data_IF_266694016546
#
_entry.id   IF_266694016546
#
_cell.length_a   1.000
_cell.length_b   1.000
_cell.length_c   1.000
_cell.angle_alpha   90.00
_cell.angle_beta   90.00
_cell.angle_gamma   90.00
#
_symmetry.space_group_name_H-M   'P 1'
#
loop_
_entity.id
_entity.type
_entity.pdbx_description
1 polymer ?
#
# COMPACT_ATOMS: atom_id res chain seq x y z
N UNK A 1 21.24 -17.58 -11.58
CA UNK A 1 20.12 -16.94 -11.41
C UNK A 1 18.99 -17.02 -10.62
N UNK A 2 19.50 -16.73 -9.22
CA UNK A 2 18.64 -17.16 -7.66
C UNK A 2 17.50 -15.66 -6.90
N UNK A 3 18.35 -15.12 -7.61
CA UNK A 3 17.43 -13.03 -7.23
C UNK A 3 15.89 -13.49 -7.91
N UNK A 4 15.75 -14.05 -8.72
CA UNK A 4 13.89 -13.83 -9.88
C UNK A 4 13.34 -15.03 -9.04
N UNK A 5 13.68 -15.77 -8.34
CA UNK A 5 12.46 -16.44 -7.61
C UNK A 5 12.46 -15.73 -5.83
N UNK A 6 13.97 -15.49 -5.67
CA UNK A 6 13.50 -15.04 -3.82
C UNK A 6 12.23 -13.89 -4.05
N UNK A 7 12.52 -12.66 -4.79
CA UNK A 7 10.98 -11.69 -4.85
C UNK A 7 9.59 -12.21 -4.55
N UNK A 8 9.78 -13.65 -5.04
CA UNK A 8 8.16 -14.10 -4.98
C UNK A 8 8.05 -14.26 -2.97
N UNK A 9 8.98 -15.06 -2.64
CA UNK A 9 8.60 -14.95 -1.22
C UNK A 9 8.19 -13.73 -0.86
N UNK A 10 9.46 -12.46 -1.13
CA UNK A 10 9.56 -11.00 0.19
C UNK A 10 8.34 -10.70 -0.91
N UNK A 11 7.33 -10.64 -2.05
CA UNK A 11 6.06 -10.00 -1.95
C UNK A 11 5.19 -10.65 -1.45
N UNK A 12 4.84 -11.77 -1.27
CA UNK A 12 3.70 -12.67 -0.39
C UNK A 12 4.28 -12.48 1.24
N UNK A 13 5.39 -11.85 1.84
CA UNK A 13 5.42 -12.00 3.09
C UNK A 13 4.87 -10.04 3.10
N UNK A 14 5.13 -9.19 1.86
CA UNK A 14 4.54 -8.26 1.95
C UNK A 14 3.13 -7.84 1.75
N UNK A 15 2.74 -8.89 1.19
CA UNK A 15 0.98 -8.82 0.82
C UNK A 15 0.47 -9.10 2.24
N UNK A 16 1.14 -10.40 3.09
CA UNK A 16 0.72 -10.76 4.50
C UNK A 16 0.65 -9.66 5.64
N UNK A 17 1.48 -8.72 5.76
CA UNK A 17 2.00 -7.86 6.11
C UNK A 17 1.11 -6.81 6.05
N UNK A 18 0.54 -6.13 4.75
CA UNK A 18 -0.06 -5.30 4.31
C UNK A 18 -1.66 -5.34 4.71
N UNK A 19 -1.94 -7.00 4.49
CA UNK A 19 -3.03 -7.24 4.68
C UNK A 19 -3.98 -7.32 6.37
N UNK A 20 -2.50 -7.76 7.19
CA UNK A 20 -2.67 -7.48 8.70
C UNK A 20 -3.20 -6.08 8.95
N UNK A 21 -2.94 -4.77 8.10
CA UNK A 21 -3.04 -3.04 8.17
C UNK A 21 -4.39 -3.08 7.87
N UNK A 22 -4.95 -4.19 7.67
CA UNK A 22 -6.71 -3.39 6.87
C UNK A 22 -6.57 -3.01 5.69
N UNK A 23 -5.34 -3.25 4.69
CA UNK A 23 -5.25 -2.62 2.74
C UNK A 23 -5.72 -4.12 2.26
N UNK A 24 -5.37 -3.51 1.25
CA UNK A 24 -5.97 -4.71 0.10
C UNK A 24 -5.08 -4.32 -0.83
N UNK A 25 -3.62 -5.88 -0.71
CA UNK A 25 -2.42 -6.08 -1.83
C UNK A 25 -2.66 -7.37 -2.52
N UNK A 26 -2.18 -7.32 -3.77
CA UNK A 26 -1.84 -8.61 -4.01
C UNK A 26 -0.57 -8.54 -5.64
N UNK A 27 -0.09 -9.08 -5.57
CA UNK A 27 1.26 -9.31 -6.23
C UNK A 27 0.87 -9.68 -7.71
N UNK A 28 1.27 -8.25 -8.28
CA UNK A 28 1.48 -8.42 -9.62
C UNK A 28 2.97 -8.88 -10.50
N UNK A 29 2.68 -9.58 -11.40
CA UNK A 29 4.04 -10.41 -12.30
C UNK A 29 4.98 -9.32 -11.96
N UNK A 30 6.22 -10.25 -11.83
CA UNK A 30 7.76 -9.54 -12.19
C UNK A 30 7.75 -8.58 -10.78
N UNK A 31 7.46 -8.88 -9.78
CA UNK A 31 7.87 -8.12 -8.59
C UNK A 31 7.33 -7.54 -7.78
N UNK A 32 6.05 -7.13 -8.66
CA UNK A 32 5.63 -5.81 -8.51
C UNK A 32 4.12 -6.11 -6.81
N UNK A 33 4.01 -5.43 -6.40
CA UNK A 33 3.40 -5.62 -5.22
C UNK A 33 1.97 -4.06 -5.66
N UNK A 34 0.80 -4.47 -5.92
CA UNK A 34 0.03 -3.40 -5.83
C UNK A 34 -1.09 -3.28 -4.20
N UNK A 35 -1.58 -2.09 -3.86
CA UNK A 35 -1.85 -1.49 -2.63
C UNK A 35 -3.11 -0.57 -2.95
N UNK A 36 -3.91 -1.05 -2.20
CA UNK A 36 -5.40 -0.20 -1.96
C UNK A 36 -5.55 -0.19 -0.66
N UNK A 37 -6.31 1.67 -0.24
CA UNK A 37 -7.07 1.49 1.18
C UNK A 37 -8.56 1.07 0.99
N UNK A 38 -9.50 0.36 1.38
CA UNK A 38 -10.49 0.13 1.25
C UNK A 38 -11.51 1.22 1.41
N UNK A 39 -10.94 1.93 2.68
CA UNK A 39 -11.36 2.97 3.35
C UNK A 39 -11.44 4.57 2.47
N UNK A 40 -10.52 4.28 1.68
CA UNK A 40 -10.35 5.07 0.46
C UNK A 40 -11.04 5.40 -0.77
N UNK A 41 -11.68 4.26 -1.07
CA UNK A 41 -12.52 3.92 -2.23
C UNK A 41 -13.72 4.94 -2.19
N UNK A 42 -14.21 5.50 -3.41
CA UNK A 42 -15.41 6.25 -3.34
C UNK A 42 -16.52 5.28 -3.04
N UNK A 43 -17.96 5.74 -2.75
CA UNK A 43 -19.27 5.09 -2.32
C UNK A 43 -19.75 4.71 -4.08
N UNK A 44 -19.75 3.24 -4.22
CA UNK A 44 -20.34 3.08 -5.12
C UNK A 44 -21.67 3.46 -6.00
N UNK A 45 -22.36 4.10 -4.89
CA UNK A 45 -23.53 5.23 -5.17
C UNK A 45 -23.33 6.32 -5.90
N UNK A 46 -21.73 6.98 -5.53
CA UNK A 46 -21.09 7.97 -6.34
C UNK A 46 -20.40 8.21 -7.46
N UNK A 47 -21.11 8.17 -8.51
CA UNK A 47 -20.70 7.96 -10.11
C UNK A 47 -19.83 9.51 -10.35
N UNK A 48 -19.83 10.71 -9.23
CA UNK A 48 -18.96 11.40 -9.58
C UNK A 48 -17.83 11.72 -8.53
N UNK A 49 -17.68 10.92 -7.44
CA UNK A 49 -16.62 10.49 -6.67
C UNK A 49 -15.79 9.36 -7.40
N UNK A 50 -16.54 8.39 -8.15
CA UNK A 50 -15.59 7.73 -9.04
C UNK A 50 -14.89 8.20 -10.28
N UNK A 51 -15.14 9.48 -10.24
CA UNK A 51 -14.53 9.94 -11.79
C UNK A 51 -13.27 11.30 -10.81
N UNK A 52 -13.73 11.62 -10.00
CA UNK A 52 -12.76 12.82 -8.96
C UNK A 52 -11.91 11.73 -7.86
N UNK A 53 -12.36 10.83 -7.17
CA UNK A 53 -11.21 10.03 -6.65
C UNK A 53 -11.05 8.70 -6.60
N UNK A 54 -10.27 8.10 -8.02
CA UNK A 54 -10.25 6.86 -8.37
C UNK A 54 -9.38 5.92 -6.90
N UNK A 55 -9.27 6.08 -6.01
CA UNK A 55 -8.87 5.70 -4.42
C UNK A 55 -7.68 5.69 -4.63
N UNK A 56 -7.16 5.69 -2.75
CA UNK A 56 -5.34 5.53 -2.70
C UNK A 56 -5.28 4.18 -2.85
N UNK A 57 -4.59 4.60 -4.33
CA UNK A 57 -3.77 3.26 -4.44
C UNK A 57 -2.07 3.57 -4.66
N UNK A 58 -1.56 2.65 -4.10
CA UNK A 58 0.43 2.50 -4.77
C UNK A 58 0.39 0.99 -4.80
N UNK A 59 1.42 1.44 -6.21
CA UNK A 59 2.40 0.14 -6.22
C UNK A 59 3.57 0.17 -6.01
N UNK A 60 4.44 -0.96 -5.88
CA UNK A 60 5.74 -1.13 -5.39
C UNK A 60 6.49 -2.21 -6.13
N UNK A 61 7.80 -2.52 -6.54
CA UNK A 61 8.95 -3.00 -6.98
C UNK A 61 9.57 -3.63 -6.56
N UNK A 62 9.64 -4.94 -6.52
CA UNK A 62 11.11 -5.79 -6.21
C UNK A 62 12.37 -5.60 -7.28
N UNK A 63 13.07 -5.26 -6.91
CA UNK A 63 14.11 -5.09 -7.87
C UNK A 63 15.82 -5.14 -7.12
N UNK A 64 16.76 -6.35 -8.12
CA UNK A 64 18.36 -5.47 -7.59
C UNK A 64 18.11 -4.56 -7.45
N UNK A 65 18.99 -4.34 -6.70
CA UNK A 65 19.68 -3.00 -6.65
C UNK A 65 21.00 -3.10 -5.72
N UNK A 66 22.36 -2.50 -6.11
CA UNK A 66 23.31 -2.66 -5.07
C UNK A 66 23.90 -4.31 -4.81
N UNK A 67 23.86 -5.39 -5.37
CA UNK A 67 23.76 -6.85 -5.00
C UNK A 67 22.42 -7.16 -3.73
N UNK A 68 21.09 -6.61 -3.97
CA UNK A 68 20.34 -7.18 -2.79
C UNK A 68 19.28 -6.57 -3.50
N UNK A 69 17.91 -7.44 -2.98
CA UNK A 69 16.57 -7.24 -3.61
C UNK A 69 16.25 -5.55 -2.39
N UNK A 70 15.63 -4.92 -3.45
CA UNK A 70 14.87 -3.69 -2.75
C UNK A 70 13.55 -3.56 -3.06
N UNK A 71 12.74 -2.79 -2.53
CA UNK A 71 11.53 -2.49 -3.11
C UNK A 71 11.59 -1.03 -3.16
N UNK A 72 10.94 -1.13 -4.32
CA UNK A 72 11.32 0.79 -5.21
C UNK A 72 9.65 1.26 -5.10
N UNK A 73 9.62 2.27 -4.97
CA UNK A 73 7.89 2.94 -5.00
C UNK A 73 7.90 2.89 -6.38
N UNK A 74 6.48 2.79 -7.30
CA UNK A 74 6.58 3.25 -8.38
C UNK A 74 5.47 4.41 -8.25
N UNK A 75 5.83 5.89 -9.05
CA UNK A 75 5.38 6.50 -9.31
C UNK A 75 4.94 7.42 -10.13
N UNK A 76 3.67 7.23 -10.50
CA UNK A 76 3.36 7.77 -11.89
C UNK A 76 4.04 9.11 -12.44
N UNK A 77 4.19 9.40 -13.50
CA UNK A 77 4.62 10.53 -14.09
C UNK A 77 3.30 11.73 -14.56
N UNK A 78 3.65 12.78 -14.31
CA UNK A 78 2.20 13.98 -14.93
C UNK A 78 1.74 13.75 -15.85
N UNK A 79 1.65 12.89 -17.12
CA UNK A 79 1.51 12.16 -17.77
C UNK A 79 0.68 11.02 -18.14
N UNK A 80 0.20 9.93 -18.95
CA UNK A 80 0.35 8.97 -19.19
C UNK A 80 1.27 8.38 -19.74
N UNK A 81 2.23 9.15 -20.34
CA UNK A 81 3.13 8.97 -21.66
C UNK A 81 4.51 9.02 -20.71
N UNK A 82 4.41 9.80 -19.05
CA UNK A 82 5.55 9.47 -18.50
C UNK A 82 6.20 8.39 -18.13
N UNK A 83 7.56 8.50 -18.20
CA UNK A 83 8.18 7.04 -17.27
C UNK A 83 8.27 7.12 -15.98
N UNK A 84 7.62 5.85 -15.85
CA UNK A 84 7.29 5.29 -14.05
C UNK A 84 8.76 6.22 -13.33
N UNK A 85 8.73 6.76 -12.68
CA UNK A 85 9.70 6.93 -11.69
C UNK A 85 10.00 6.17 -10.42
N UNK A 86 11.39 5.46 -10.21
CA UNK A 86 11.53 4.55 -9.19
C UNK A 86 12.13 4.98 -8.09
N UNK A 87 11.74 5.17 -6.80
CA UNK A 87 12.08 5.73 -5.54
C UNK A 87 12.75 4.72 -4.81
N UNK A 88 13.70 4.29 -3.90
CA UNK A 88 14.24 3.76 -3.09
C UNK A 88 13.01 3.75 -1.64
N UNK A 89 12.53 2.78 -1.66
CA UNK A 89 12.17 2.37 -0.09
C UNK A 89 12.45 1.43 0.58
N UNK A 90 13.03 0.38 0.70
CA UNK A 90 13.75 -0.27 1.87
C UNK A 90 14.10 -1.54 0.74
N UNK A 91 15.00 -2.04 1.53
CA UNK A 91 15.49 -3.77 1.72
C UNK A 91 14.66 -4.74 1.48
N UNK A 92 14.09 -5.42 1.11
CA UNK A 92 13.23 -6.70 0.85
C UNK A 92 12.91 -7.24 2.03
N UNK A 93 14.34 -7.38 2.80
CA UNK A 93 14.22 -7.84 4.20
C UNK A 93 13.59 -7.51 5.22
N UNK A 94 13.20 -6.01 5.00
CA UNK A 94 12.61 -5.29 6.16
C UNK A 94 11.11 -5.23 5.56
N UNK A 95 10.29 -6.15 5.12
CA UNK A 95 9.16 -6.60 5.16
C UNK A 95 7.81 -5.42 5.84
N UNK A 96 8.30 -5.21 7.21
CA UNK A 96 7.29 -4.99 8.12
C UNK A 96 7.71 -3.18 8.01
N UNK A 97 8.82 -3.07 7.87
CA UNK A 97 8.92 -1.64 7.23
C UNK A 97 8.68 -0.86 5.70
N UNK A 98 8.42 -1.45 5.17
CA UNK A 98 8.17 -1.35 3.82
C UNK A 98 6.00 -1.04 4.35
N UNK A 99 6.11 -2.21 4.93
CA UNK A 99 4.10 -2.21 5.05
C UNK A 99 4.56 -0.95 6.13
N UNK A 100 4.58 -0.68 6.93
CA UNK A 100 4.62 0.84 7.40
C UNK A 100 4.38 2.01 6.90
N UNK A 101 5.57 1.88 6.20
CA UNK A 101 5.51 3.36 5.26
C UNK A 101 4.63 3.24 4.24
N UNK A 102 4.02 2.79 3.55
CA UNK A 102 2.57 2.02 2.59
C UNK A 102 1.87 2.38 3.32
N UNK A 103 1.74 1.76 4.29
CA UNK A 103 0.70 2.14 5.36
C UNK A 103 0.14 3.86 5.28
N UNK A 104 1.37 4.26 6.23
CA UNK A 104 1.08 5.82 6.25
C UNK A 104 0.69 6.70 4.96
N UNK A 105 1.49 6.26 3.37
CA UNK A 105 0.79 6.94 2.53
C UNK A 105 0.01 6.74 2.16
N UNK A 106 -0.91 5.39 2.44
CA UNK A 106 -2.18 5.14 2.14
C UNK A 106 -3.24 5.63 2.86
N UNK A 107 -3.23 6.52 4.14
CA UNK A 107 -3.50 6.97 4.74
C UNK A 107 -4.69 6.20 5.55
N UNK A 108 -4.50 5.12 5.88
CA UNK A 108 -5.19 4.10 6.63
C UNK A 108 -5.44 4.81 8.11
N UNK A 109 -6.57 4.87 8.13
CA UNK A 109 -7.05 5.69 9.71
C UNK A 109 -6.24 5.28 10.61
N UNK A 110 -5.36 6.01 10.89
CA UNK A 110 -5.21 5.37 12.25
C UNK A 110 -5.98 5.41 13.13
N UNK A 111 -6.02 4.22 13.69
CA UNK A 111 -7.01 3.61 14.99
C UNK A 111 -6.61 4.48 15.92
N UNK A 112 -6.95 5.46 16.15
CA UNK A 112 -6.98 6.54 17.49
C UNK A 112 -7.75 5.34 18.55
N UNK A 113 -7.40 5.61 19.96
CA UNK A 113 -8.26 4.97 20.93
C UNK A 113 -9.62 5.38 20.78
N UNK A 114 -10.61 4.35 20.62
CA UNK A 114 -11.77 4.98 20.34
C UNK A 114 -12.48 5.45 20.83
N UNK A 115 -12.95 6.83 20.93
CA UNK A 115 -13.28 7.79 21.86
C UNK A 115 -14.93 7.11 22.07
N UNK A 116 -14.84 6.40 23.16
CA UNK A 116 -15.99 6.03 23.84
C UNK A 116 -16.40 7.00 24.57
N UNK A 117 -17.41 7.81 23.79
CA UNK A 117 -18.27 8.97 23.80
C UNK A 117 -19.71 7.99 24.46
N UNK A 118 -18.91 7.48 26.29
CA UNK A 118 -20.08 7.31 27.01
C UNK A 118 -21.23 8.14 27.41
N UNK A 119 -22.34 8.03 26.17
CA UNK A 119 -23.38 8.94 27.10
C UNK A 119 -24.36 7.95 27.90
N UNK A 120 -24.03 8.47 28.97
CA UNK A 120 -24.40 7.84 30.83
C UNK A 120 -26.06 8.69 30.24
N UNK A 121 -26.89 7.68 30.80
CA UNK A 121 -28.52 8.18 30.55
C UNK A 121 -28.71 8.74 31.96
N UNK A 122 -30.07 9.69 32.04
CA UNK A 122 -30.31 10.21 32.96
C UNK A 122 -29.75 11.08 33.76
N UNK A 123 -30.36 12.27 34.64
CA UNK A 123 -31.87 12.37 34.92
C UNK A 123 -31.95 14.05 35.05
N UNK A 124 -33.84 14.63 35.04
CA UNK A 124 -34.01 16.10 35.03
C UNK A 124 -35.34 15.81 35.07
#
# INVERSE_FOLDING_TARGET
MALGESWRSGALALVDALEARGLVAEVWGHGAVRVRNPAGEPDTDDPQGQVFAPGLRQEVLCRPREGVLWWLWVWSGPTPSSPVELEPLCPVADTATAADRIARVLAVPFAGPSSASVSSGGCG
#
